data_IF_415925323162
#
_entry.id   IF_415925323162
#
_cell.length_a   1.000
_cell.length_b   1.000
_cell.length_c   1.000
_cell.angle_alpha   90.00
_cell.angle_beta   90.00
_cell.angle_gamma   90.00
#
_symmetry.space_group_name_H-M   'P 1'
#
loop_
_entity.id
_entity.type
_entity.pdbx_description
1 polymer ?
#
# COMPACT_ATOMS: atom_id res chain seq x y z
N UNK A 1 10.32 -21.20 23.60
CA UNK A 1 11.56 -21.98 23.42
C UNK A 1 11.61 -21.10 22.03
N UNK A 2 12.15 -19.86 22.03
CA UNK A 2 11.76 -18.94 20.80
C UNK A 2 13.28 -18.88 19.93
N UNK A 3 13.67 -20.11 18.97
CA UNK A 3 14.58 -19.67 18.61
C UNK A 3 14.87 -21.33 17.73
N UNK A 4 14.38 -21.79 17.20
CA UNK A 4 15.04 -23.49 16.25
C UNK A 4 15.19 -22.92 15.14
N UNK A 5 16.54 -22.33 14.78
CA UNK A 5 16.97 -22.67 13.74
C UNK A 5 16.42 -21.87 12.39
N UNK A 6 16.40 -20.25 12.44
CA UNK A 6 16.36 -19.74 11.00
C UNK A 6 16.26 -18.15 11.88
N UNK A 7 16.27 -17.09 10.83
CA UNK A 7 15.82 -16.14 10.83
C UNK A 7 14.27 -16.08 11.23
N UNK A 8 13.43 -16.10 12.64
CA UNK A 8 12.63 -15.97 12.85
C UNK A 8 11.91 -14.78 12.67
N UNK A 9 10.19 -14.65 12.51
CA UNK A 9 9.35 -13.52 12.67
C UNK A 9 10.06 -12.73 13.58
N UNK A 10 10.76 -13.40 14.70
CA UNK A 10 11.06 -11.92 15.80
C UNK A 10 12.01 -11.24 15.92
N UNK A 11 13.46 -12.08 14.57
CA UNK A 11 14.73 -11.45 14.58
C UNK A 11 14.28 -10.61 13.11
N UNK A 12 13.42 -11.08 12.71
CA UNK A 12 13.00 -9.54 11.14
C UNK A 12 12.51 -8.72 11.86
N UNK A 13 11.67 -8.56 12.64
CA UNK A 13 10.92 -7.38 13.37
C UNK A 13 12.01 -6.70 14.22
N UNK A 14 12.39 -7.54 15.04
CA UNK A 14 14.12 -6.51 15.96
C UNK A 14 14.77 -5.80 14.39
N UNK A 15 15.67 -5.96 13.21
CA UNK A 15 15.73 -5.73 12.46
C UNK A 15 15.02 -4.56 11.88
N UNK A 16 13.74 -4.96 11.43
CA UNK A 16 12.78 -3.83 11.51
C UNK A 16 12.68 -2.75 11.72
N UNK A 17 12.72 -3.02 12.91
CA UNK A 17 12.61 -1.87 13.86
C UNK A 17 14.05 -0.83 13.97
N UNK A 18 15.20 -1.49 13.88
CA UNK A 18 16.47 -0.76 13.93
C UNK A 18 16.85 -0.03 12.26
N UNK A 19 16.48 -0.47 11.14
CA UNK A 19 15.76 0.22 10.11
C UNK A 19 15.01 1.32 10.23
N UNK A 20 13.98 1.07 10.57
CA UNK A 20 12.95 2.42 10.74
C UNK A 20 13.67 3.11 11.40
N UNK A 21 14.51 3.10 12.93
CA UNK A 21 14.89 3.92 13.76
C UNK A 21 16.66 4.58 12.91
N UNK A 22 16.94 4.34 11.87
CA UNK A 22 18.19 4.89 11.01
C UNK A 22 17.25 5.37 9.79
N UNK A 23 16.00 5.35 9.13
CA UNK A 23 15.51 5.87 7.43
C UNK A 23 14.53 7.00 8.70
N UNK A 24 14.09 6.68 9.43
CA UNK A 24 12.58 7.47 10.40
C UNK A 24 11.71 6.78 9.57
N UNK A 25 10.38 7.10 10.55
CA UNK A 25 8.97 6.28 9.81
C UNK A 25 8.77 7.68 8.54
N UNK A 26 8.93 8.63 8.52
CA UNK A 26 8.56 8.90 7.43
C UNK A 26 9.09 8.75 6.29
N UNK A 27 10.23 8.34 6.32
CA UNK A 27 10.60 7.70 4.46
C UNK A 27 10.13 6.35 4.31
N UNK A 28 10.64 5.66 5.37
CA UNK A 28 9.41 4.57 5.20
C UNK A 28 8.15 4.45 4.62
N UNK A 29 7.60 6.06 5.22
CA UNK A 29 5.62 5.76 5.05
C UNK A 29 5.77 6.16 3.78
N UNK A 30 6.32 7.42 2.99
CA UNK A 30 6.65 7.78 1.84
C UNK A 30 7.43 6.28 0.55
N UNK A 31 7.70 5.46 0.85
CA UNK A 31 8.25 5.14 -0.04
C UNK A 31 7.14 3.43 0.16
N UNK A 32 6.86 3.20 1.40
CA UNK A 32 5.50 2.34 1.75
C UNK A 32 4.20 2.33 1.25
N UNK A 33 3.95 3.77 0.68
CA UNK A 33 2.70 4.26 0.20
C UNK A 33 2.53 4.27 -1.49
N UNK A 34 4.08 4.57 -2.20
CA UNK A 34 4.11 4.44 -3.24
C UNK A 34 4.00 3.25 -4.01
N UNK A 35 4.81 1.94 -3.22
CA UNK A 35 5.06 0.73 -3.52
C UNK A 35 3.75 -0.27 -3.57
N UNK A 36 2.92 0.42 -2.45
CA UNK A 36 1.61 -0.16 -1.84
C UNK A 36 0.83 -0.12 -3.31
N UNK A 37 0.43 1.79 -3.90
CA UNK A 37 -0.02 1.36 -4.48
C UNK A 37 0.15 0.90 -5.78
N UNK A 38 0.98 0.64 -6.07
CA UNK A 38 1.32 0.02 -7.12
C UNK A 38 1.07 -1.58 -6.83
N UNK A 39 1.81 -1.83 -6.02
CA UNK A 39 1.23 -3.45 -5.94
C UNK A 39 -0.37 -3.49 -5.66
N UNK A 40 -1.07 -2.43 -5.23
CA UNK A 40 -2.60 -2.78 -5.47
C UNK A 40 -3.19 -2.27 -6.38
N UNK A 41 -2.43 -1.80 -7.78
CA UNK A 41 -3.14 -1.73 -9.05
C UNK A 41 -2.61 -3.14 -9.84
N UNK A 42 -1.94 -3.45 -8.85
CA UNK A 42 -0.92 -4.58 -10.06
C UNK A 42 -1.90 -5.64 -9.52
N UNK A 43 -2.09 -5.77 -7.94
CA UNK A 43 -3.11 -6.79 -7.64
C UNK A 43 -4.64 -6.84 -8.41
N UNK A 44 -4.96 -5.57 -8.54
CA UNK A 44 -6.74 -5.25 -9.28
C UNK A 44 -6.29 -5.28 -10.46
N UNK A 45 -5.16 -5.27 -11.64
CA UNK A 45 -5.28 -5.77 -12.70
C UNK A 45 -5.26 -7.19 -12.74
N UNK A 46 -4.26 -8.26 -11.62
CA UNK A 46 -4.28 -9.65 -12.25
C UNK A 46 -5.55 -10.17 -11.52
N UNK A 47 -6.22 -9.91 -10.69
CA UNK A 47 -7.60 -10.19 -10.41
C UNK A 47 -8.88 -9.85 -11.15
N UNK A 48 -8.84 -9.01 -11.42
CA UNK A 48 -9.49 -8.60 -12.66
C UNK A 48 -9.43 -9.16 -13.84
N UNK A 49 -8.12 -10.15 -14.51
CA UNK A 49 -8.12 -10.30 -15.52
C UNK A 49 -8.70 -11.89 -14.99
N UNK A 50 -9.00 -12.68 -13.77
CA UNK A 50 -9.02 -13.96 -13.66
C UNK A 50 -10.65 -13.81 -13.48
N UNK A 51 -11.39 -12.90 -13.13
CA UNK A 51 -12.62 -12.48 -12.96
C UNK A 51 -13.56 -11.94 -13.31
N UNK A 52 -14.33 -11.89 -14.94
CA UNK A 52 -15.22 -11.05 -15.02
C UNK A 52 -15.40 -10.44 -16.19
N UNK A 53 -16.16 -10.30 -16.77
CA UNK A 53 -16.24 -9.93 -18.42
C UNK A 53 -16.79 -7.97 -17.64
N UNK A 54 -16.72 -6.94 -19.07
CA UNK A 54 -16.41 -6.06 -18.97
C UNK A 54 -17.78 -4.90 -18.37
N UNK A 55 -16.97 -4.35 -17.11
CA UNK A 55 -18.07 -3.36 -16.38
C UNK A 55 -17.06 -2.07 -16.46
N UNK A 56 -18.06 -0.51 -16.46
CA UNK A 56 -16.81 0.40 -17.07
C UNK A 56 -17.85 1.14 -15.25
N UNK A 57 -17.01 1.37 -14.65
CA UNK A 57 -17.16 2.12 -13.33
C UNK A 57 -15.53 2.86 -12.91
N UNK A 58 -15.18 3.81 -13.29
CA UNK A 58 -15.38 5.06 -12.64
C UNK A 58 -14.72 5.26 -11.78
N UNK A 59 -14.40 6.86 -11.30
CA UNK A 59 -12.89 7.19 -10.27
C UNK A 59 -11.99 8.04 -10.08
N UNK A 60 -12.68 9.27 -11.23
CA UNK A 60 -12.31 10.39 -11.04
C UNK A 60 -13.57 11.67 -11.51
N UNK A 61 -13.86 12.21 -10.70
CA UNK A 61 -14.59 14.27 -10.92
C UNK A 61 -15.03 14.37 -9.16
N UNK A 62 -13.72 14.77 -8.52
CA UNK A 62 -14.42 15.41 -7.52
C UNK A 62 -15.16 17.19 -8.15
N UNK A 63 -16.51 17.05 -8.39
CA UNK A 63 -16.82 18.35 -8.56
C UNK A 63 -17.37 18.64 -7.06
N UNK A 64 -16.41 19.55 -6.46
CA UNK A 64 -16.86 20.67 -5.41
C UNK A 64 -16.60 21.64 -5.60
N UNK A 65 -17.40 22.89 -6.13
CA UNK A 65 -17.74 24.31 -5.83
C UNK A 65 -18.48 24.85 -6.66
N UNK A 66 -19.76 25.01 -7.34
CA UNK A 66 -20.24 26.34 -7.56
C UNK A 66 -21.69 26.48 -6.82
N UNK A 67 -21.40 27.86 -6.09
CA UNK A 67 -22.76 28.16 -4.97
C UNK A 67 -21.87 29.57 -5.58
N UNK A 68 -22.35 30.42 -6.64
CA UNK A 68 -22.42 32.04 -6.42
C UNK A 68 -23.71 32.50 -7.08
N UNK A 69 -25.38 32.52 -6.49
CA UNK A 69 -26.04 33.31 -7.28
C UNK A 69 -26.26 35.07 -5.86
N UNK A 70 -27.08 35.38 -6.56
CA UNK A 70 -28.01 35.47 -7.66
C UNK A 70 -28.00 36.12 -8.91
#
# INVERSE_FOLDING_TARGET
>A
MFGARGIGIPELLIILVIVVLIFGTSRLSGVGSALGSSIREFRKAVSEDEEKPPKPEAGAESESKEVTKP
#
